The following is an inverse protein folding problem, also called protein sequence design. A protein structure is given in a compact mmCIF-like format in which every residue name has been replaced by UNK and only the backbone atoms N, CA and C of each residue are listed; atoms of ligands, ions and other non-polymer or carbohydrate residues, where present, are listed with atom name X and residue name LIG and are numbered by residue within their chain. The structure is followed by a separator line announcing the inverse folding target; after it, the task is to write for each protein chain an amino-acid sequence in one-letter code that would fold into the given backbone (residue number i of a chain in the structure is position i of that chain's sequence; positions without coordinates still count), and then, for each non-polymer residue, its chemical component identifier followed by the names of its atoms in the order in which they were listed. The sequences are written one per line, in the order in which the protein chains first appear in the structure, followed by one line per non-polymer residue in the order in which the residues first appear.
data_IF_831389660144
#
_entry.id   IF_831389660144
#
_cell.length_a   1.000
_cell.length_b   1.000
_cell.length_c   1.000
_cell.angle_alpha   90.00
_cell.angle_beta   90.00
_cell.angle_gamma   90.00
#
_symmetry.space_group_name_H-M   'P 1'
#
loop_
_entity.id
_entity.type
_entity.pdbx_description
1 polymer ?
#
# COMPACT_ATOMS: atom_id res chain seq x y z
N UNK A 1 -16.09 -14.79 -7.43
CA UNK A 1 -16.91 -13.23 -6.47
C UNK A 1 -16.25 -11.93 -6.49
N UNK A 2 -16.56 -10.98 -6.59
CA UNK A 2 -15.34 -9.90 -6.49
C UNK A 2 -15.56 -9.22 -5.08
N UNK A 3 -14.19 -9.32 -4.78
CA UNK A 3 -13.80 -9.01 -2.89
C UNK A 3 -13.78 -7.57 -3.12
N UNK A 4 -14.85 -6.58 -2.02
CA UNK A 4 -14.68 -5.38 -1.56
C UNK A 4 -14.33 -5.28 -0.25
N UNK A 5 -13.18 -4.24 -0.34
CA UNK A 5 -12.64 -4.30 1.33
C UNK A 5 -12.86 -2.43 1.43
N UNK A 6 -12.94 -2.15 2.97
CA UNK A 6 -12.59 -0.89 3.39
C UNK A 6 -11.47 -0.83 3.94
N UNK A 7 -10.33 0.60 3.60
CA UNK A 7 -8.89 1.19 4.39
C UNK A 7 -9.52 1.68 5.37
N UNK A 8 -9.05 1.50 6.42
CA UNK A 8 -9.55 2.18 7.77
C UNK A 8 -9.15 3.98 7.65
N UNK A 9 -8.17 3.85 6.39
CA UNK A 9 -7.68 5.33 6.13
C UNK A 9 -9.04 6.25 5.78
N UNK A 10 -10.48 5.75 4.74
CA UNK A 10 -10.87 6.15 5.01
C UNK A 10 -12.22 6.89 6.24
N UNK A 11 -11.91 6.20 7.30
CA UNK A 11 -12.14 6.92 8.40
C UNK A 11 -11.14 7.89 9.35
N UNK A 12 -10.04 7.67 8.78
CA UNK A 12 -8.82 9.05 9.15
C UNK A 12 -8.85 9.74 9.61
N UNK A 13 -8.67 10.73 10.70
CA UNK A 13 -9.29 12.13 11.97
C UNK A 13 -11.23 11.76 11.91
N UNK A 14 -11.84 10.57 11.64
CA UNK A 14 -13.41 10.73 12.07
C UNK A 14 -13.71 9.22 13.29
N UNK A 15 -12.40 8.63 13.16
CA UNK A 15 -12.59 6.97 13.92
C UNK A 15 -11.56 6.33 14.06
N UNK A 16 -10.92 6.20 15.43
CA UNK A 16 -9.62 5.41 15.67
C UNK A 16 -9.66 3.88 15.44
N UNK A 17 -8.92 3.67 14.76
CA UNK A 17 -9.15 1.91 14.18
C UNK A 17 -10.05 0.84 15.63
N UNK A 18 -9.57 0.70 16.99
CA UNK A 18 -10.53 0.51 17.65
C UNK A 18 -11.63 0.42 17.54
N UNK A 19 -12.53 1.73 16.76
CA UNK A 19 -13.85 1.88 16.77
C UNK A 19 -14.50 1.54 15.47
N UNK A 20 -13.10 1.89 14.44
CA UNK A 20 -13.56 1.50 12.89
C UNK A 20 -13.76 0.56 12.53
N UNK A 21 -13.03 -0.63 13.43
CA UNK A 21 -12.92 -2.25 12.55
C UNK A 21 -14.24 -2.79 13.17
N UNK A 22 -14.62 -2.74 14.43
CA UNK A 22 -16.23 -2.56 14.92
C UNK A 22 -17.43 -2.47 13.54
N UNK A 23 -17.23 -1.04 13.11
CA UNK A 23 -18.17 0.12 12.75
C UNK A 23 -18.31 -1.18 11.15
N UNK A 24 -17.12 -0.90 10.79
CA UNK A 24 -16.74 -2.17 8.99
C UNK A 24 -17.25 -3.62 9.39
N UNK A 25 -17.39 -4.49 10.30
CA UNK A 25 -17.72 -5.65 10.59
C UNK A 25 -19.71 -5.40 10.89
N UNK A 26 -20.33 -4.13 11.83
CA UNK A 26 -21.97 -3.79 11.58
C UNK A 26 -22.11 -3.43 10.23
N UNK A 27 -21.78 -2.77 9.41
CA UNK A 27 -22.01 -2.31 8.25
C UNK A 27 -21.66 -3.79 6.94
N UNK A 28 -21.43 -4.96 7.41
CA UNK A 28 -21.52 -5.95 6.77
C UNK A 28 -20.04 -5.98 5.91
N UNK A 29 -19.09 -5.39 6.21
CA UNK A 29 -17.45 -5.28 5.68
C UNK A 29 -16.77 -6.64 6.01
N UNK A 30 -15.98 -7.18 4.96
CA UNK A 30 -15.55 -8.62 5.18
C UNK A 30 -14.14 -8.65 5.06
N UNK A 31 -13.58 -7.41 4.46
CA UNK A 31 -12.07 -7.32 4.35
C UNK A 31 -11.69 -5.86 4.54
N UNK A 32 -10.59 -6.02 5.50
CA UNK A 32 -9.89 -4.68 5.45
C UNK A 32 -8.67 -4.18 5.06
N UNK A 33 -8.22 -3.31 4.80
CA UNK A 33 -6.49 -2.35 5.05
C UNK A 33 -6.74 -2.25 6.56
N UNK A 34 -5.67 -1.74 7.53
CA UNK A 34 -6.07 -1.17 8.68
C UNK A 34 -4.42 -0.14 8.59
N UNK A 35 -4.77 1.04 8.30
CA UNK A 35 -3.90 2.29 8.52
C UNK A 35 -3.72 2.31 10.38
N UNK A 36 -2.48 2.10 10.01
CA UNK A 36 -1.61 2.46 11.25
C UNK A 36 -1.38 4.17 11.67
N UNK A 37 -1.27 4.47 12.58
CA UNK A 37 -1.41 6.41 12.26
C UNK A 37 -0.33 6.81 13.08
N UNK A 38 0.04 5.87 14.22
CA UNK A 38 0.90 6.60 15.14
C UNK A 38 1.55 5.47 15.84
N UNK A 39 3.03 6.03 16.42
CA UNK A 39 4.16 4.61 17.16
C UNK A 39 3.50 3.87 17.68
N UNK A 40 2.53 4.27 18.61
CA UNK A 40 1.78 3.62 19.60
C UNK A 40 0.98 2.52 19.35
N UNK A 41 0.29 2.66 18.01
CA UNK A 41 -0.18 1.58 17.04
C UNK A 41 0.36 0.95 16.32
N UNK A 42 2.26 0.67 16.24
CA UNK A 42 2.86 0.23 15.92
C UNK A 42 3.29 -1.12 17.23
N UNK A 43 2.96 -1.62 17.08
CA UNK A 43 2.82 -2.65 18.59
C UNK A 43 1.74 -3.51 18.56
N UNK A 44 2.88 -5.26 18.97
CA UNK A 44 1.94 -6.33 18.93
C UNK A 44 0.63 -6.44 19.39
N UNK A 45 0.91 -5.98 20.85
CA UNK A 45 -0.39 -5.60 21.64
C UNK A 45 -1.58 -5.13 21.26
N UNK A 46 -1.32 -3.76 20.38
CA UNK A 46 -1.95 -3.26 19.59
C UNK A 46 -2.95 -4.11 18.50
N UNK A 47 -2.19 -4.41 18.02
CA UNK A 47 -2.31 -5.37 17.02
C UNK A 47 -3.28 -6.65 17.52
N UNK A 48 -3.10 -7.63 18.14
CA UNK A 48 -3.98 -8.16 19.81
C UNK A 48 -5.46 -7.59 19.65
N UNK A 49 -5.23 -6.33 19.78
CA UNK A 49 -6.55 -5.97 20.69
C UNK A 49 -7.41 -5.07 19.74
N UNK A 50 -6.98 -4.63 18.05
CA UNK A 50 -7.43 -5.07 16.73
C UNK A 50 -8.35 -6.39 17.01
N UNK A 51 -7.72 -7.31 16.97
CA UNK A 51 -8.05 -8.70 16.04
C UNK A 51 -9.26 -9.16 17.09
N UNK A 52 -8.96 -8.79 18.19
CA UNK A 52 -10.58 -8.98 19.40
C UNK A 52 -11.46 -8.55 18.97
N UNK A 53 -11.23 -7.00 18.16
CA UNK A 53 -12.72 -6.21 18.20
C UNK A 53 -13.19 -5.96 17.07
N UNK A 54 -11.91 -6.84 15.63
CA UNK A 54 -12.55 -6.93 14.13
C UNK A 54 -13.41 -7.67 13.97
N UNK A 55 -14.00 -8.27 14.56
CA UNK A 55 -15.51 -9.14 14.31
C UNK A 55 -15.21 -10.16 13.46
N UNK A 56 -15.94 -10.64 11.94
CA UNK A 56 -15.81 -10.98 11.12
C UNK A 56 -14.70 -10.48 10.11
N UNK A 57 -14.49 -9.03 9.89
CA UNK A 57 -13.54 -8.64 9.04
C UNK A 57 -11.97 -9.02 9.07
N UNK A 58 -12.18 -9.49 7.73
CA UNK A 58 -10.51 -10.02 7.78
C UNK A 58 -9.77 -9.04 7.75
N UNK A 59 -8.63 -9.07 7.98
CA UNK A 59 -7.53 -8.10 7.54
C UNK A 59 -6.41 -8.32 6.93
N UNK A 60 -6.73 -7.87 5.23
CA UNK A 60 -5.99 -8.14 4.27
C UNK A 60 -4.27 -7.48 4.06
N UNK A 61 -4.01 -6.53 4.76
CA UNK A 61 -3.27 -5.45 4.32
C UNK A 61 -2.86 -4.89 5.61
N UNK A 62 -1.53 -4.45 6.15
CA UNK A 62 -1.66 -3.46 7.21
C UNK A 62 -0.75 -2.11 6.21
N UNK A 63 -0.96 -1.12 6.64
CA UNK A 63 -0.46 0.48 6.03
C UNK A 63 0.09 1.27 6.89
N UNK A 64 0.95 2.30 6.73
CA UNK A 64 1.57 2.97 7.88
C UNK A 64 1.29 4.50 7.74
N UNK A 65 1.39 5.19 8.33
CA UNK A 65 1.56 6.60 8.30
C UNK A 65 3.09 6.75 7.41
N UNK A 66 3.30 6.52 6.05
CA UNK A 66 4.64 6.67 5.16
C UNK A 66 6.00 7.78 5.93
N UNK A 67 5.52 8.76 6.31
CA UNK A 67 6.48 10.04 6.80
C UNK A 67 6.78 10.04 7.94
N UNK A 68 6.09 8.78 9.03
CA UNK A 68 7.27 8.28 10.22
C UNK A 68 8.68 7.57 10.26
N UNK A 69 8.22 6.43 9.19
CA UNK A 69 9.61 6.00 9.75
C UNK A 69 10.14 5.29 7.63
N UNK A 70 9.37 5.22 6.86
CA UNK A 70 9.58 4.33 5.98
C UNK A 70 10.50 4.78 4.67
N UNK A 71 10.68 6.35 4.83
CA UNK A 71 12.10 6.95 3.83
C UNK A 71 13.35 6.80 4.61
N UNK A 72 13.47 6.51 5.71
CA UNK A 72 14.60 6.40 6.67
C UNK A 72 15.14 5.11 6.34
N UNK A 73 14.13 4.07 5.93
CA UNK A 73 14.52 2.56 5.43
C UNK A 73 15.90 3.02 4.31
N UNK A 74 16.06 4.11 3.48
CA UNK A 74 16.76 4.35 2.99
C UNK A 74 17.66 4.65 2.88
N UNK A 75 17.88 5.21 4.40
CA UNK A 75 18.98 5.93 5.04
C UNK A 75 20.52 5.31 4.72
N UNK A 76 21.66 6.04 4.40
CA UNK A 76 22.90 5.79 4.12
C UNK A 76 23.40 5.69 5.39
N UNK A 77 22.71 6.52 6.30
CA UNK A 77 23.12 6.64 8.16
C UNK A 77 22.63 5.27 8.68
N UNK A 78 24.12 4.47 9.06
CA UNK A 78 23.75 3.01 9.95
C UNK A 78 22.54 3.11 10.74
N UNK A 79 22.68 4.43 11.94
CA UNK A 79 21.86 4.47 13.07
C UNK A 79 20.44 4.93 12.41
N UNK A 80 20.41 5.83 11.40
CA UNK A 80 18.74 6.43 11.08
C UNK A 80 18.13 5.00 10.50
N UNK A 81 18.66 4.34 9.64
CA UNK A 81 18.14 3.07 9.35
C UNK A 81 17.70 2.08 10.33
N UNK A 82 18.76 1.62 11.51
CA UNK A 82 18.64 0.73 12.07
C UNK A 82 17.11 1.66 13.20
N UNK A 83 16.85 2.37 13.23
CA UNK A 83 15.74 3.36 13.99
C UNK A 83 14.58 2.96 13.21
N UNK A 84 14.87 3.36 11.70
CA UNK A 84 13.66 2.80 11.24
C UNK A 84 13.10 1.27 10.99
N UNK A 85 14.26 0.13 11.09
CA UNK A 85 13.92 -1.07 11.00
C UNK A 85 13.23 -1.36 12.51
N UNK A 86 13.54 -1.11 13.43
CA UNK A 86 12.85 -0.63 14.60
C UNK A 86 11.54 -0.91 14.68
N UNK A 87 10.65 0.06 14.02
CA UNK A 87 9.86 0.85 13.88
C UNK A 87 9.04 -0.08 13.17
N UNK A 88 9.29 -0.50 11.80
CA UNK A 88 9.04 -1.64 10.68
C UNK A 88 8.63 -2.80 11.06
N UNK A 89 9.68 -3.49 12.37
CA UNK A 89 9.55 -4.82 13.20
C UNK A 89 8.45 -4.40 13.78
N UNK A 90 8.01 -3.25 14.44
CA UNK A 90 6.98 -3.40 15.63
C UNK A 90 5.79 -3.42 14.57
N UNK A 91 5.57 -2.64 13.06
CA UNK A 91 4.51 -2.16 12.58
C UNK A 91 4.35 -4.10 12.01
N UNK A 92 4.86 -4.88 11.38
CA UNK A 92 4.97 -6.13 11.31
C UNK A 92 4.64 -7.05 12.48
N UNK A 93 4.77 -6.66 13.42
CA UNK A 93 4.01 -7.23 14.57
C UNK A 93 2.78 -6.99 15.00
N UNK A 94 2.17 -5.82 14.76
CA UNK A 94 1.01 -5.60 14.68
C UNK A 94 0.35 -6.28 13.45
N UNK A 95 1.01 -6.07 12.35
CA UNK A 95 0.20 -6.52 11.24
C UNK A 95 0.09 -8.30 11.36
N UNK A 96 0.96 -8.96 11.98
CA UNK A 96 0.90 -10.29 12.08
C UNK A 96 -0.33 -10.70 13.16
N UNK A 97 -0.17 -10.07 14.10
CA UNK A 97 -1.34 -10.19 14.97
C UNK A 97 -2.94 -10.04 14.80
N UNK A 98 -2.61 -9.47 13.48
CA UNK A 98 -4.21 -8.44 13.04
C UNK A 98 -4.64 -9.94 11.67
N UNK A 99 -3.08 -10.79 11.52
CA UNK A 99 -3.33 -11.24 10.25
C UNK A 99 -3.60 -10.86 8.74
N UNK A 100 -2.52 -10.09 8.93
CA UNK A 100 -2.20 -9.09 7.35
C UNK A 100 -1.11 -10.30 6.85
N UNK A 101 -1.38 -10.16 5.33
CA UNK A 101 -0.79 -11.23 4.51
C UNK A 101 -0.06 -10.06 3.58
N UNK A 102 0.07 -8.70 3.88
CA UNK A 102 0.61 -7.56 3.23
C UNK A 102 0.66 -6.42 3.95
N UNK A 103 2.10 -5.62 3.34
CA UNK A 103 1.90 -4.60 3.84
C UNK A 103 2.02 -3.33 2.69
N UNK A 104 1.24 -2.44 2.74
CA UNK A 104 1.47 -1.18 1.31
C UNK A 104 2.11 -0.52 1.77
N UNK A 105 3.42 -0.32 0.88
CA UNK A 105 4.84 0.63 0.95
C UNK A 105 4.42 1.73 0.08
N UNK A 106 4.67 3.15 0.54
CA UNK A 106 5.29 4.26 -0.50
C UNK A 106 6.71 3.91 -0.70
N UNK A 107 7.45 3.80 0.33
CA UNK A 107 8.96 3.73 0.34
C UNK A 107 9.40 5.76 0.56
N UNK A 108 10.11 5.85 -0.24
CA UNK A 108 10.83 6.96 -0.26
C UNK A 108 10.04 8.42 -0.96
N UNK A 109 9.73 9.40 -0.77
CA UNK A 109 9.55 10.39 -1.58
C UNK A 109 9.93 10.64 -3.40
N UNK A 110 9.57 11.22 -3.82
CA UNK A 110 9.48 10.81 -5.51
C UNK A 110 11.07 11.73 -5.12
N UNK A 111 12.07 11.52 -5.83
CA UNK A 111 13.27 12.01 -6.33
C UNK A 111 12.88 13.10 -7.22
N UNK A 112 12.94 14.34 -7.10
CA UNK A 112 13.07 15.20 -7.74
C UNK A 112 14.15 15.24 -9.22
N UNK A 113 13.93 15.61 -10.14
CA UNK A 113 14.82 15.59 -11.36
C UNK A 113 16.00 16.33 -11.15
N UNK A 114 16.81 16.39 -10.09
CA UNK A 114 18.05 17.46 -10.06
C UNK A 114 19.77 16.61 -10.17
N UNK A 115 19.45 15.40 -10.04
CA UNK A 115 21.06 15.25 -10.98
C UNK A 115 21.01 14.67 -11.92
N UNK A 116 22.18 15.47 -12.80
CA UNK A 116 22.95 15.72 -13.95
C UNK A 116 23.97 14.22 -13.95
N UNK A 117 23.93 13.34 -12.82
CA UNK A 117 24.35 11.84 -13.22
C UNK A 117 23.69 11.11 -12.91
N UNK A 118 22.92 10.00 -14.15
CA UNK A 118 22.04 9.54 -14.53
C UNK A 118 21.68 8.76 -13.25
N UNK A 119 20.29 8.40 -13.56
CA UNK A 119 19.11 7.78 -12.62
C UNK A 119 19.46 6.22 -12.88
N UNK A 120 20.12 5.63 -13.48
CA UNK A 120 20.91 4.22 -13.37
C UNK A 120 22.26 3.86 -11.75
N UNK A 121 22.44 4.82 -11.38
CA UNK A 121 23.20 4.99 -10.25
C UNK A 121 22.80 4.33 -8.88
N UNK A 122 21.24 4.86 -8.87
CA UNK A 122 20.57 5.18 -7.64
C UNK A 122 19.48 3.78 -7.81
N UNK A 123 19.02 3.59 -8.81
CA UNK A 123 18.33 2.04 -9.08
C UNK A 123 18.70 0.68 -8.42
N UNK A 124 20.17 0.55 -8.42
CA UNK A 124 20.98 -0.43 -7.60
C UNK A 124 20.80 -0.39 -6.24
N UNK A 125 20.93 0.57 -5.20
CA UNK A 125 21.06 0.81 -4.33
C UNK A 125 19.34 0.59 -3.85
N UNK A 126 18.41 1.37 -4.56
CA UNK A 126 16.97 1.19 -3.98
C UNK A 126 16.61 -0.18 -3.98
N UNK A 127 16.61 -0.95 -5.14
CA UNK A 127 16.26 -2.14 -5.55
C UNK A 127 16.84 -2.81 -4.52
N UNK A 128 18.13 -2.96 -3.80
CA UNK A 128 18.82 -3.55 -2.39
C UNK A 128 18.16 -3.01 -1.41
N UNK A 129 17.52 -2.00 -1.63
CA UNK A 129 16.97 -1.52 0.16
C UNK A 129 15.35 -2.38 -0.23
N UNK A 130 14.75 -2.03 -1.27
CA UNK A 130 13.90 -2.75 -1.90
C UNK A 130 13.69 -4.34 -1.03
N UNK A 131 14.51 -4.92 -1.72
CA UNK A 131 14.84 -6.44 -1.14
C UNK A 131 15.25 -6.95 0.31
N UNK A 132 16.02 -6.14 0.85
CA UNK A 132 15.90 -6.00 2.17
C UNK A 132 14.79 -6.09 3.02
N UNK A 133 13.87 -5.12 2.63
CA UNK A 133 12.75 -4.61 3.21
C UNK A 133 11.81 -5.69 3.14
N UNK A 134 11.44 -6.34 1.98
CA UNK A 134 10.63 -7.17 1.61
C UNK A 134 10.83 -8.45 2.00
N UNK A 135 12.30 -8.81 2.13
CA UNK A 135 12.85 -10.05 2.80
C UNK A 135 12.85 -10.31 4.83
N UNK A 136 12.78 -9.15 5.19
CA UNK A 136 12.54 -8.51 6.39
C UNK A 136 10.74 -8.39 6.73
N UNK A 137 9.75 -7.62 5.66
CA UNK A 137 8.66 -8.44 5.76
C UNK A 137 8.04 -9.84 6.05
N UNK A 138 9.02 -10.47 4.85
CA UNK A 138 8.32 -12.04 4.83
C UNK A 138 9.05 -12.88 5.75
N UNK A 139 9.75 -12.53 6.71
CA UNK A 139 10.30 -13.16 8.13
C UNK A 139 9.18 -13.55 9.05
N UNK A 140 7.67 -12.37 8.62
CA UNK A 140 6.74 -11.82 9.84
C UNK A 140 6.02 -12.52 8.91
N UNK A 141 5.84 -13.47 7.96
CA UNK A 141 4.99 -13.58 7.14
C UNK A 141 4.15 -12.63 5.98
N UNK A 142 4.51 -11.51 6.01
CA UNK A 142 3.86 -10.06 5.73
C UNK A 142 4.65 -9.97 4.11
N UNK A 143 3.55 -9.86 3.14
CA UNK A 143 4.47 -9.87 1.69
C UNK A 143 4.20 -8.27 1.79
N UNK A 144 5.52 -7.44 0.90
CA UNK A 144 5.87 -6.22 0.74
C UNK A 144 5.17 -5.69 -0.72
N UNK A 145 4.22 -5.08 -0.65
CA UNK A 145 3.46 -4.35 -1.86
C UNK A 145 3.52 -2.93 -1.88
N UNK A 146 4.28 -2.38 -3.06
CA UNK A 146 5.03 -1.23 -3.67
C UNK A 146 3.57 -0.67 -4.36
N UNK A 147 2.75 0.21 -3.51
CA UNK A 147 2.20 1.66 -4.11
C UNK A 147 2.45 2.26 -5.28
N UNK A 148 1.81 2.40 -6.26
CA UNK A 148 1.94 3.69 -6.95
C UNK A 148 1.11 4.95 -6.63
N UNK A 149 2.61 5.82 -6.41
CA UNK A 149 1.65 7.21 -5.37
C UNK A 149 2.50 8.05 -6.40
N UNK A 150 2.18 9.59 -6.15
CA UNK A 150 2.80 10.32 -6.96
C UNK A 150 3.75 10.59 -6.41
N UNK A 151 3.96 11.29 -5.25
CA UNK A 151 5.02 11.72 -4.47
C UNK A 151 5.72 11.15 -3.90
N UNK A 152 6.03 9.60 -4.57
CA UNK A 152 6.40 8.54 -3.65
C UNK A 152 7.35 8.09 -4.88
N UNK A 153 8.50 6.88 -4.45
CA UNK A 153 9.31 6.22 -5.72
C UNK A 153 8.82 5.77 -6.38
N UNK A 154 7.15 5.13 -6.46
CA UNK A 154 6.68 4.66 -7.53
C UNK A 154 5.81 5.53 -8.56
N UNK A 155 6.69 6.54 -8.85
CA UNK A 155 5.60 7.79 -9.42
C UNK A 155 4.98 7.52 -11.37
N UNK A 156 5.68 6.62 -11.66
CA UNK A 156 5.51 6.12 -13.27
C UNK A 156 5.50 4.89 -13.58
N UNK A 157 5.14 4.73 -14.70
CA UNK A 157 5.48 3.19 -15.01
C UNK A 157 6.41 3.05 -15.63
N UNK A 158 6.73 1.48 -15.84
CA UNK A 158 8.16 1.00 -15.74
C UNK A 158 9.33 0.94 -14.28
N UNK A 159 8.49 1.61 -13.35
CA UNK A 159 9.40 1.83 -12.29
C UNK A 159 9.63 0.20 -11.80
N UNK A 160 8.25 -0.49 -11.47
CA UNK A 160 8.00 -1.49 -11.44
C UNK A 160 8.80 -2.46 -11.63
N UNK A 161 9.47 -2.22 -12.99
CA UNK A 161 9.82 -3.82 -14.06
C UNK A 161 11.13 -3.43 -13.39
N UNK A 162 12.10 -2.24 -13.20
CA UNK A 162 13.20 -2.51 -12.87
C UNK A 162 13.51 -2.64 -11.19
N UNK A 163 12.48 -2.24 -10.16
CA UNK A 163 12.52 -2.88 -9.11
C UNK A 163 12.76 -4.20 -8.56
N UNK A 164 11.68 -5.34 -9.43
CA UNK A 164 11.76 -6.30 -9.60
C UNK A 164 12.50 -7.35 -10.43
N UNK A 165 14.29 -6.27 -10.91
CA UNK A 165 15.14 -7.07 -11.55
C UNK A 165 16.01 -7.15 -9.95
N UNK A 166 15.72 -6.14 -8.84
CA UNK A 166 16.23 -6.75 -7.36
C UNK A 166 15.49 -7.68 -6.14
N UNK A 167 13.91 -7.03 -6.83
CA UNK A 167 13.36 -7.61 -5.86
C UNK A 167 12.26 -8.67 -5.75
N UNK A 168 12.50 -10.10 -6.95
CA UNK A 168 11.79 -10.44 -7.84
C UNK A 168 10.19 -10.43 -7.07
N UNK A 169 10.62 -10.90 -5.85
CA UNK A 169 9.19 -10.90 -4.81
C UNK A 169 8.36 -10.27 -4.71
N UNK A 170 8.49 -8.77 -5.03
CA UNK A 170 7.71 -7.33 -4.72
C UNK A 170 6.41 -7.55 -5.38
N UNK A 171 5.52 -7.80 -4.42
CA UNK A 171 3.79 -6.95 -4.78
C UNK A 171 3.96 -6.09 -4.80
N UNK A 172 2.41 -5.81 -5.51
CA UNK A 172 2.13 -4.32 -5.86
C UNK A 172 0.64 -3.47 -5.53
N UNK A 173 0.32 -2.82 -5.06
CA UNK A 173 -1.07 -2.16 -5.20
C UNK A 173 -1.41 -1.03 -6.28
N UNK A 174 -2.16 -1.35 -6.88
CA UNK A 174 -2.62 -0.40 -7.45
C UNK A 174 -3.93 0.93 -7.17
N UNK A 175 -3.24 1.71 -6.83
CA UNK A 175 -4.28 3.30 -6.37
C UNK A 175 -4.65 3.92 -8.08
N UNK A 176 -5.98 4.13 -8.59
CA UNK A 176 -6.37 4.95 -9.41
C UNK A 176 -6.23 6.34 -9.36
N UNK A 177 -6.24 6.95 -7.80
CA UNK A 177 -5.94 8.25 -8.05
C UNK A 177 -5.31 8.50 -7.85
N UNK A 178 -4.04 7.82 -7.68
CA UNK A 178 -2.62 7.93 -7.77
C UNK A 178 -2.28 8.44 -9.13
N UNK A 179 -2.67 6.98 -9.89
CA UNK A 179 -2.33 7.16 -11.59
C UNK A 179 -2.85 7.98 -12.18
N UNK A 180 -3.90 8.41 -12.34
CA UNK A 180 -4.26 9.86 -12.20
C UNK A 180 -4.00 11.19 -12.08
N UNK A 181 -3.33 11.66 -10.70
CA UNK A 181 -2.27 12.48 -10.27
C UNK A 181 -1.49 12.57 -10.93
N UNK A 182 -0.68 11.63 -11.22
CA UNK A 182 0.68 11.02 -11.79
C UNK A 182 0.64 11.30 -13.00
N UNK A 183 -0.46 11.51 -13.87
CA UNK A 183 -1.04 12.15 -15.22
C UNK A 183 -0.46 10.72 -15.97
N UNK A 184 -0.80 9.69 -15.99
CA UNK A 184 -0.20 8.28 -16.55
C UNK A 184 -1.65 7.39 -16.38
N UNK A 185 -2.26 6.95 -17.54
CA UNK A 185 -2.88 5.69 -17.46
C UNK A 185 -2.66 4.64 -16.71
N UNK A 186 -4.04 4.49 -15.96
CA UNK A 186 -3.73 3.33 -14.80
C UNK A 186 -3.60 1.85 -15.62
N UNK A 187 -4.24 2.68 -16.86
CA UNK A 187 -3.15 0.89 -17.51
C UNK A 187 -2.25 0.28 -17.95
N UNK A 188 -1.18 1.53 -17.54
CA UNK A 188 0.15 1.68 -18.15
C UNK A 188 0.82 0.81 -16.61
N UNK A 189 -0.01 1.29 -15.63
CA UNK A 189 0.63 0.70 -14.25
C UNK A 189 0.08 -0.95 -14.49
N UNK A 190 -1.46 -1.11 -14.69
CA UNK A 190 -1.76 -2.46 -14.44
C UNK A 190 -0.94 -3.48 -15.36
N UNK A 191 -0.89 -3.13 -16.48
CA UNK A 191 -0.05 -3.79 -17.28
C UNK A 191 1.25 -4.40 -16.86
N UNK A 192 1.95 -3.56 -15.70
CA UNK A 192 3.34 -3.89 -15.38
C UNK A 192 2.94 -4.33 -13.89
N UNK A 193 1.85 -4.47 -13.06
CA UNK A 193 1.76 -5.20 -12.08
C UNK A 193 0.80 -6.61 -12.09
N UNK A 194 1.00 -6.85 -13.46
CA UNK A 194 -0.01 -7.95 -14.06
C UNK A 194 0.92 -9.61 -13.47
N UNK A 195 0.25 -10.17 -12.53
CA UNK A 195 0.41 -11.55 -12.00
C UNK A 195 1.05 -10.96 -10.47
N UNK A 196 1.30 -9.91 -10.21
CA UNK A 196 1.84 -9.57 -8.94
C UNK A 196 1.19 -8.34 -8.14
N UNK A 197 0.04 -8.04 -8.22
CA UNK A 197 -0.88 -7.34 -8.15
C UNK A 197 -1.93 -7.94 -6.96
N UNK A 198 -1.37 -7.53 -5.49
CA UNK A 198 -2.27 -7.89 -4.17
C UNK A 198 -3.70 -7.53 -4.18
N UNK A 199 -3.43 -6.18 -4.10
CA UNK A 199 -5.09 -5.26 -4.14
C UNK A 199 -5.12 -3.83 -4.77
N UNK A 200 -6.39 -3.54 -5.33
CA UNK A 200 -6.56 -2.03 -5.65
C UNK A 200 -6.96 -1.43 -4.70
N UNK A 201 -6.67 -0.15 -4.96
CA UNK A 201 -7.21 1.09 -3.90
C UNK A 201 -8.21 1.97 -4.95
N UNK A 202 -9.11 1.86 -4.66
CA UNK A 202 -10.40 2.32 -5.44
C UNK A 202 -11.47 3.65 -4.83
N UNK A 203 -11.55 4.64 -5.28
CA UNK A 203 -12.03 5.85 -5.62
C UNK A 203 -12.71 6.64 -6.84
N UNK A 204 -13.69 7.86 -7.16
CA UNK A 204 -14.27 8.04 -7.87
C UNK A 204 -13.73 9.57 -8.25
N UNK A 205 -13.96 10.19 -9.28
CA UNK A 205 -13.32 11.57 -8.90
C UNK A 205 -14.26 12.33 -9.92
N UNK A 206 -15.10 13.07 -9.80
CA UNK A 206 -16.03 14.24 -10.30
C UNK A 206 -15.73 14.80 -11.16
N UNK A 207 -16.54 15.62 -12.15
CA UNK A 207 -16.22 16.62 -12.72
C UNK A 207 -15.01 17.63 -12.79
N UNK A 208 -15.11 18.20 -11.21
CA UNK A 208 -14.76 18.92 -10.58
C UNK A 208 -13.01 18.47 -10.45
N UNK A 209 -12.69 17.38 -10.41
CA UNK A 209 -11.54 16.63 -9.80
C UNK A 209 -11.47 16.37 -8.53
N UNK A 210 -12.43 16.53 -7.70
CA UNK A 210 -13.07 16.14 -6.45
C UNK A 210 -13.09 14.29 -6.09
N UNK A 211 -12.11 14.39 -5.52
CA UNK A 211 -12.76 12.63 -5.01
C UNK A 211 -13.84 12.27 -4.59
N UNK A 212 -14.88 11.55 -5.02
CA UNK A 212 -15.73 10.73 -4.71
C UNK A 212 -15.79 9.50 -4.38
N UNK A 213 -16.98 8.94 -3.98
CA UNK A 213 -17.36 7.70 -3.43
C UNK A 213 -17.46 6.89 -5.39
N UNK A 214 -16.63 5.84 -4.89
CA UNK A 214 -17.22 4.69 -6.45
C UNK A 214 -19.01 4.47 -6.88
N UNK A 215 -18.43 4.61 -8.12
CA UNK A 215 -19.56 5.17 -8.67
C UNK A 215 -20.46 6.50 -8.75
N UNK A 216 -20.26 7.06 -8.26
CA UNK A 216 -20.83 8.59 -8.04
C UNK A 216 -20.02 9.52 -8.72
N UNK A 217 -19.12 8.96 -9.36
CA UNK A 217 -18.46 10.18 -10.82
C UNK A 217 -18.27 10.31 -11.87
N UNK A 218 -16.96 10.29 -12.37
CA UNK A 218 -17.30 10.14 -13.80
C UNK A 218 -15.94 8.77 -14.24
N UNK A 219 -15.13 8.48 -13.32
CA UNK A 219 -14.73 7.13 -13.58
C UNK A 219 -15.20 5.83 -14.68
N UNK A 220 -14.72 5.14 -15.15
CA UNK A 220 -15.31 4.24 -15.78
C UNK A 220 -15.05 2.80 -15.36
N UNK A 221 -15.75 2.31 -13.66
CA UNK A 221 -15.56 1.17 -13.49
C UNK A 221 -16.05 -0.02 -14.15
N UNK A 222 -17.02 0.07 -15.13
CA UNK A 222 -17.14 -1.05 -16.06
C UNK A 222 -15.57 -1.29 -16.76
N UNK A 223 -15.34 -0.48 -17.54
CA UNK A 223 -13.95 -0.87 -18.38
C UNK A 223 -12.80 -1.15 -16.93
N UNK A 224 -12.89 -0.77 -15.91
CA UNK A 224 -11.92 -1.07 -14.96
C UNK A 224 -12.28 -2.40 -14.40
N UNK A 225 -12.86 -2.91 -14.22
CA UNK A 225 -13.30 -4.07 -13.75
C UNK A 225 -13.32 -5.37 -14.82
N UNK A 226 -13.20 -5.52 -15.97
CA UNK A 226 -13.43 -5.71 -17.05
C UNK A 226 -11.89 -5.82 -17.08
N UNK A 227 -11.04 -5.26 -17.33
CA UNK A 227 -9.51 -5.20 -17.54
C UNK A 227 -9.02 -5.59 -16.43
N UNK A 228 -9.06 -5.71 -15.22
CA UNK A 228 -8.87 -6.25 -13.64
C UNK A 228 -9.39 -8.07 -14.23
N UNK A 229 -10.35 -8.35 -14.65
CA UNK A 229 -10.48 -9.64 -14.66
C UNK A 229 -9.75 -10.48 -15.67
N UNK A 230 -9.74 -9.14 -17.05
CA UNK A 230 -8.89 -9.89 -17.73
C UNK A 230 -7.17 -9.87 -17.79
N UNK A 231 -6.82 -9.41 -16.70
CA UNK A 231 -5.57 -9.50 -15.97
C UNK A 231 -5.39 -10.86 -14.83
N UNK A 232 -6.49 -11.56 -14.55
CA UNK A 232 -6.41 -12.64 -14.01
C UNK A 232 -6.35 -12.06 -12.33
N UNK A 233 -7.18 -10.95 -12.28
CA UNK A 233 -7.28 -10.32 -10.92
C UNK A 233 -8.16 -11.08 -9.83
N UNK A 234 -7.91 -10.89 -8.82
CA UNK A 234 -8.81 -11.85 -7.76
C UNK A 234 -8.76 -11.30 -6.56
N UNK A 235 -7.40 -10.33 -6.14
CA UNK A 235 -7.43 -9.63 -5.12
C UNK A 235 -8.93 -8.64 -4.74
N UNK A 236 -8.90 -7.97 -3.55
CA UNK A 236 -10.06 -7.00 -2.68
C UNK A 236 -9.50 -5.96 -3.90
N UNK A 237 -10.45 -5.09 -3.81
CA UNK A 237 -11.16 -3.61 -4.19
C UNK A 237 -11.15 -2.89 -2.81
N UNK A 238 -10.50 -2.03 -2.36
CA UNK A 238 -10.53 -1.58 -1.33
C UNK A 238 -10.80 -0.05 -1.38
N UNK A 239 -11.79 0.02 -0.28
CA UNK A 239 -12.02 1.78 -0.71
C UNK A 239 -11.50 2.84 0.51
#
# INVERSE_FOLDING_TARGET
MMRTGVSTASLFMRENNEEALPLLDALGVRTAEVFLTSFSEYDRKFGELLAEKKGRVRVHSVHVLNTQFEPQLFSGNPRVKKDAFFWLERAMRAGQALGAKYYTFHGIARIKRASRSGEKDNFAAWGGGLREISEFCASFGIGLCLENVEWAMYNRPGFLRAAREFCPALSCVLDIKQARISSYPYTMYLQEMEGRLAHVHVSDVGEDGKIRLPWTGIFDFSEFLKRLDGAGFDGPRII
#
